data_IF_502923115936
#
_entry.id   IF_502923115936
#
_cell.length_a   1.000
_cell.length_b   1.000
_cell.length_c   1.000
_cell.angle_alpha   90.00
_cell.angle_beta   90.00
_cell.angle_gamma   90.00
#
_symmetry.space_group_name_H-M   'P 1'
#
loop_
_entity.id
_entity.type
_entity.pdbx_description
1 polymer ?
#
# COMPACT_ATOMS: atom_id res chain seq x y z
N UNK A 1 22.23 -8.65 12.41
CA UNK A 1 23.46 -9.64 11.47
C UNK A 1 24.50 -10.13 12.30
N UNK A 2 24.82 -10.82 12.12
CA UNK A 2 25.84 -11.84 12.50
C UNK A 2 26.68 -11.10 13.44
N UNK A 3 27.38 -11.30 13.97
CA UNK A 3 28.47 -10.40 14.53
C UNK A 3 29.85 -10.11 13.76
N UNK A 4 29.62 -11.45 12.98
CA UNK A 4 30.90 -11.52 11.27
C UNK A 4 30.72 -11.00 10.11
N UNK A 5 29.19 -10.30 10.15
CA UNK A 5 28.60 -9.92 8.74
C UNK A 5 29.57 -8.89 7.99
N UNK A 6 29.87 -8.96 7.12
CA UNK A 6 31.20 -7.56 5.97
C UNK A 6 29.76 -6.39 6.40
N UNK A 7 28.65 -6.10 6.53
CA UNK A 7 28.06 -5.09 6.13
C UNK A 7 27.39 -4.87 7.56
N UNK A 8 27.83 -5.10 8.78
CA UNK A 8 27.57 -4.69 10.30
C UNK A 8 28.85 -3.99 10.77
N UNK A 9 28.75 -2.60 10.87
CA UNK A 9 29.82 -2.22 11.53
C UNK A 9 29.59 -1.24 12.71
N UNK A 10 29.98 -1.80 13.82
CA UNK A 10 29.34 -1.07 14.95
C UNK A 10 29.74 0.05 15.25
N UNK A 11 30.73 0.82 14.86
CA UNK A 11 31.09 2.19 14.63
C UNK A 11 30.17 3.22 14.28
N UNK A 12 29.03 2.72 13.35
CA UNK A 12 27.64 3.51 12.92
C UNK A 12 26.76 2.86 13.72
N UNK A 13 26.93 2.56 15.23
CA UNK A 13 25.29 2.29 15.50
C UNK A 13 25.11 3.38 16.41
N UNK A 14 23.71 4.13 16.13
CA UNK A 14 22.99 5.11 16.38
C UNK A 14 23.49 6.32 16.51
N UNK A 15 24.59 6.41 15.44
CA UNK A 15 25.20 7.83 15.04
C UNK A 15 24.04 8.25 14.00
N UNK A 16 23.82 9.69 13.84
CA UNK A 16 22.72 10.23 13.26
C UNK A 16 23.48 10.34 11.82
N UNK A 17 22.53 9.79 10.98
CA UNK A 17 22.86 10.29 9.27
C UNK A 17 23.57 8.89 8.70
N UNK A 18 23.37 7.59 9.32
CA UNK A 18 23.99 6.45 9.25
C UNK A 18 22.47 5.62 9.08
N UNK A 19 22.17 4.77 8.29
CA UNK A 19 21.52 3.98 8.30
C UNK A 19 21.27 2.64 9.29
N UNK A 20 19.96 2.46 9.88
CA UNK A 20 20.00 1.41 10.71
C UNK A 20 19.34 0.65 10.09
N UNK A 21 19.66 -0.59 11.12
CA UNK A 21 18.15 -2.01 10.47
C UNK A 21 17.00 -1.32 11.24
N UNK A 22 16.02 -1.24 10.42
CA UNK A 22 14.53 -0.91 10.72
C UNK A 22 14.15 -2.38 11.16
N UNK A 23 14.15 -3.56 10.80
CA UNK A 23 13.95 -4.65 11.73
C UNK A 23 14.51 -5.31 12.56
N UNK A 24 15.32 -5.11 13.23
CA UNK A 24 16.24 -5.13 14.49
C UNK A 24 16.27 -6.75 14.15
N UNK A 25 17.39 -6.99 13.13
CA UNK A 25 17.29 -8.55 12.79
C UNK A 25 16.17 -9.90 12.31
N UNK A 26 14.90 -8.54 12.64
CA UNK A 26 13.54 -9.24 11.58
C UNK A 26 13.87 -9.92 10.63
N UNK A 27 13.59 -11.08 10.04
CA UNK A 27 14.17 -11.50 8.71
C UNK A 27 12.55 -11.56 7.85
N UNK A 28 12.11 -10.04 7.12
CA UNK A 28 11.22 -10.13 6.18
C UNK A 28 10.88 -11.61 5.48
N UNK A 29 9.92 -11.87 5.48
CA UNK A 29 9.81 -13.08 4.94
C UNK A 29 8.49 -12.57 3.39
N UNK A 30 7.65 -11.77 3.87
CA UNK A 30 6.97 -11.31 2.59
C UNK A 30 6.81 -10.09 2.56
N UNK A 31 6.59 -9.20 1.94
CA UNK A 31 6.18 -8.15 1.06
C UNK A 31 5.07 -8.00 -0.05
N UNK A 32 4.62 -6.94 0.33
CA UNK A 32 3.07 -6.52 -0.54
C UNK A 32 3.35 -5.17 -0.77
N UNK A 33 3.45 -4.35 -1.73
CA UNK A 33 2.96 -2.99 -1.80
C UNK A 33 1.76 -2.80 -3.15
N UNK A 34 1.24 -1.99 -2.86
CA UNK A 34 0.18 -1.70 -4.14
C UNK A 34 0.16 0.18 -4.48
N UNK A 35 0.66 1.08 -3.38
CA UNK A 35 1.29 2.26 -4.21
C UNK A 35 1.75 2.93 -2.75
N UNK A 36 2.52 4.14 -3.08
CA UNK A 36 3.21 4.68 -2.03
C UNK A 36 2.49 5.16 -0.68
N UNK A 37 2.93 4.67 0.62
CA UNK A 37 2.45 4.42 1.49
C UNK A 37 1.39 3.59 1.97
N UNK A 38 1.26 2.77 0.94
CA UNK A 38 0.05 1.82 1.21
C UNK A 38 0.73 -0.08 0.81
N UNK A 39 1.39 -0.58 2.32
CA UNK A 39 1.99 -1.63 1.65
C UNK A 39 1.50 -2.45 3.04
N UNK A 40 2.06 -3.98 3.04
CA UNK A 40 2.30 -4.88 4.17
C UNK A 40 3.48 -5.82 4.10
N UNK A 41 3.82 -5.93 5.12
CA UNK A 41 4.68 -7.19 5.51
C UNK A 41 5.01 -7.75 6.31
N UNK A 42 5.90 -9.04 6.49
CA UNK A 42 5.74 -10.21 7.15
C UNK A 42 7.06 -10.51 7.99
N UNK A 43 7.53 -10.09 9.19
CA UNK A 43 8.75 -10.44 9.80
C UNK A 43 8.64 -11.32 11.25
N UNK A 44 9.21 -12.38 10.96
CA UNK A 44 9.34 -13.73 12.10
C UNK A 44 7.95 -13.93 12.16
N UNK A 45 7.15 -14.11 11.54
CA UNK A 45 5.45 -14.69 11.58
C UNK A 45 4.90 -13.59 11.59
N UNK A 46 5.18 -12.23 12.36
CA UNK A 46 4.28 -11.02 12.78
C UNK A 46 3.74 -9.97 11.45
N UNK A 47 2.68 -9.77 11.02
CA UNK A 47 2.59 -8.96 9.90
C UNK A 47 2.40 -7.64 10.65
N UNK A 48 2.94 -6.90 9.71
CA UNK A 48 2.54 -5.36 9.65
C UNK A 48 2.38 -4.49 8.70
N UNK A 49 1.38 -3.66 8.98
CA UNK A 49 0.04 -3.18 7.44
C UNK A 49 0.44 -1.37 8.13
N UNK A 50 0.36 -1.04 6.54
CA UNK A 50 0.58 0.35 5.97
C UNK A 50 -0.87 0.76 5.30
N UNK A 51 -0.92 1.63 5.69
CA UNK A 51 -2.22 2.11 4.80
C UNK A 51 -2.49 3.87 5.01
N UNK A 52 -2.14 5.01 4.67
CA UNK A 52 -1.73 6.33 5.15
C UNK A 52 -3.31 6.63 4.54
N UNK A 53 -3.69 7.53 5.53
CA UNK A 53 -5.17 7.98 5.41
C UNK A 53 -6.09 7.06 5.76
N UNK A 54 -5.93 5.87 6.16
CA UNK A 54 -6.81 5.02 7.09
C UNK A 54 -6.54 4.94 8.69
N UNK A 55 -8.29 5.10 9.16
CA UNK A 55 -7.99 4.99 10.62
C UNK A 55 -7.12 3.81 11.21
N UNK A 56 -6.30 3.79 12.12
CA UNK A 56 -5.22 2.94 13.07
C UNK A 56 -6.55 1.54 13.20
N UNK A 57 -7.36 1.68 13.95
CA UNK A 57 -8.15 0.38 14.50
C UNK A 57 -8.53 -0.32 13.16
N UNK A 58 -9.05 0.56 11.62
CA UNK A 58 -9.46 -0.29 10.19
C UNK A 58 -8.30 -1.19 10.05
N UNK A 59 -6.83 -0.26 10.06
CA UNK A 59 -5.63 -1.44 9.43
C UNK A 59 -5.41 -2.30 10.63
N UNK A 60 -5.74 -2.22 12.21
CA UNK A 60 -5.19 -3.12 12.63
C UNK A 60 -6.55 -4.49 12.94
N UNK A 61 -7.64 -4.12 13.18
CA UNK A 61 -9.08 -5.06 13.25
C UNK A 61 -9.81 -5.44 12.05
N UNK A 62 -9.40 -5.01 10.71
CA UNK A 62 -9.77 -4.97 9.65
C UNK A 62 -9.64 -5.71 8.53
N UNK A 63 -7.95 -5.42 8.13
CA UNK A 63 -7.00 -5.47 7.44
C UNK A 63 -6.01 -6.36 7.61
N UNK A 64 -5.94 -7.15 6.52
CA UNK A 64 -4.90 -8.46 6.72
C UNK A 64 -4.04 -8.54 5.65
N UNK A 65 -3.01 -9.56 5.84
CA UNK A 65 -2.07 -9.37 4.64
C UNK A 65 -2.39 -9.74 3.29
N UNK A 66 -3.27 -10.77 3.60
CA UNK A 66 -4.17 -11.27 2.26
C UNK A 66 -4.72 -10.17 1.98
N UNK A 67 -5.85 -9.23 2.19
CA UNK A 67 -6.30 -8.49 1.62
C UNK A 67 -5.71 -7.67 1.01
N UNK A 68 -4.21 -7.20 1.25
CA UNK A 68 -3.39 -6.25 0.33
C UNK A 68 -3.13 -7.57 -1.11
N UNK A 69 -2.95 -8.97 -0.76
CA UNK A 69 -2.15 -9.64 -1.79
C UNK A 69 -3.42 -9.90 -2.59
N UNK A 70 -4.87 -9.70 -2.36
CA UNK A 70 -6.22 -10.29 -3.47
C UNK A 70 -6.01 -8.94 -4.31
N UNK A 71 -6.20 -7.89 -3.71
CA UNK A 71 -5.69 -6.67 -4.58
C UNK A 71 -5.20 -6.24 -5.30
N UNK A 72 -3.64 -7.27 -5.45
CA UNK A 72 -2.81 -7.09 -6.33
C UNK A 72 -2.62 -7.92 -6.98
N UNK A 73 -3.10 -9.02 -7.03
CA UNK A 73 -3.76 -10.12 -7.53
C UNK A 73 -4.68 -10.18 -8.36
N UNK A 74 -5.82 -8.83 -8.31
CA UNK A 74 -6.93 -8.70 -8.91
C UNK A 74 -6.43 -7.46 -9.73
N UNK A 75 -6.02 -6.73 -10.08
CA UNK A 75 -4.79 -5.68 -10.55
C UNK A 75 -4.21 -6.06 -11.34
N UNK A 76 -3.40 -7.56 -10.82
CA UNK A 76 -2.15 -7.37 -12.32
C UNK A 76 -3.59 -8.82 -13.10
N UNK A 77 -4.36 -9.24 -12.46
CA UNK A 77 -5.62 -9.82 -13.63
C UNK A 77 -5.79 -9.59 -14.46
N UNK A 78 -6.59 -7.86 -14.42
CA UNK A 78 -6.91 -6.96 -15.22
C UNK A 78 -6.02 -6.57 -15.82
N UNK A 79 -5.11 -6.36 -15.96
CA UNK A 79 -3.94 -5.77 -16.74
C UNK A 79 -3.90 -6.65 -17.84
N UNK A 80 -3.31 -8.26 -17.52
CA UNK A 80 -3.44 -9.21 -18.50
C UNK A 80 -4.38 -9.02 -19.32
N UNK A 81 -5.99 -9.73 -18.57
CA UNK A 81 -6.75 -9.75 -19.76
C UNK A 81 -7.89 -8.39 -19.63
N UNK A 82 -7.71 -7.95 -20.85
CA UNK A 82 -8.92 -6.95 -21.43
C UNK A 82 -10.04 -7.50 -21.54
N UNK A 83 -10.80 -7.79 -20.39
CA UNK A 83 -11.72 -8.25 -20.14
C UNK A 83 -12.95 -7.43 -19.66
N UNK A 84 -14.21 -6.91 -20.35
CA UNK A 84 -14.42 -5.28 -20.43
C UNK A 84 -15.64 -5.79 -19.45
N UNK A 85 -15.14 -7.47 -18.78
CA UNK A 85 -16.87 -7.53 -17.99
C UNK A 85 -16.36 -8.31 -16.51
N UNK A 86 -15.01 -8.49 -16.41
CA UNK A 86 -14.53 -9.11 -14.95
C UNK A 86 -14.86 -7.52 -14.01
N UNK A 87 -15.88 -8.18 -12.75
CA UNK A 87 -16.11 -7.56 -11.78
C UNK A 87 -15.02 -6.76 -10.98
N UNK A 88 -15.09 -5.60 -11.36
CA UNK A 88 -14.33 -4.09 -11.01
C UNK A 88 -14.32 -3.51 -9.64
N UNK A 89 -15.62 -4.52 -8.78
CA UNK A 89 -15.28 -4.49 -7.52
C UNK A 89 -14.88 -5.15 -6.56
N UNK A 90 -13.30 -6.00 -7.21
CA UNK A 90 -12.52 -6.74 -6.42
C UNK A 90 -11.12 -5.88 -6.45
N UNK A 91 -10.84 -4.92 -7.42
CA UNK A 91 -9.83 -4.06 -7.53
C UNK A 91 -9.25 -3.31 -6.65
N UNK A 92 -11.03 -2.73 -5.51
CA UNK A 92 -10.79 -1.49 -4.61
C UNK A 92 -11.34 -2.24 -3.38
N UNK A 93 -10.79 -2.37 -1.98
CA UNK A 93 -11.60 -2.48 -1.05
C UNK A 93 -11.85 -0.98 -0.37
N UNK A 94 -13.37 -0.70 -0.09
CA UNK A 94 -14.12 -0.20 0.85
C UNK A 94 -14.53 -0.19 2.52
N UNK A 95 -14.28 0.12 3.53
CA UNK A 95 -14.69 -0.08 4.53
C UNK A 95 -15.74 0.84 5.15
N UNK A 96 -16.80 1.15 5.74
CA UNK A 96 -17.10 1.79 6.67
C UNK A 96 -16.44 2.40 7.96
N UNK A 97 -16.09 3.51 7.70
CA UNK A 97 -15.82 4.49 9.04
C UNK A 97 -16.50 5.39 9.83
N UNK A 98 -16.42 5.63 11.54
CA UNK A 98 -17.61 5.94 12.17
C UNK A 98 -16.65 7.23 12.33
N UNK A 99 -16.99 8.41 11.99
CA UNK A 99 -16.17 9.49 12.05
C UNK A 99 -16.67 10.97 12.64
N UNK A 100 -16.04 11.74 13.20
CA UNK A 100 -16.70 12.94 13.98
C UNK A 100 -16.49 14.20 12.92
N UNK A 101 -17.53 14.79 12.35
CA UNK A 101 -17.65 15.84 11.41
C UNK A 101 -18.43 17.20 12.22
N UNK A 102 -18.00 18.28 11.81
CA UNK A 102 -18.17 19.13 11.79
C UNK A 102 -18.52 20.37 10.33
N UNK A 103 -20.12 20.64 10.61
CA UNK A 103 -20.47 21.41 9.05
C UNK A 103 -21.73 22.80 10.01
N UNK A 104 -20.88 23.55 9.12
CA UNK A 104 -21.96 25.03 9.74
C UNK A 104 -21.81 25.29 11.32
N UNK A 105 -20.91 24.83 12.28
CA UNK A 105 -20.38 24.83 13.03
C UNK A 105 -21.82 23.87 13.79
N UNK A 106 -22.25 22.89 13.78
CA UNK A 106 -22.58 21.91 14.30
C UNK A 106 -21.58 20.17 14.09
N UNK A 107 -21.74 20.02 15.27
CA UNK A 107 -21.02 18.36 15.45
C UNK A 107 -21.84 17.12 15.45
N UNK A 108 -21.46 16.61 14.35
CA UNK A 108 -21.77 15.35 14.33
C UNK A 108 -21.03 14.37 14.41
N UNK A 109 -21.74 12.80 14.33
CA UNK A 109 -21.14 11.31 13.89
C UNK A 109 -21.88 11.03 12.74
N UNK A 110 -20.65 10.65 11.94
CA UNK A 110 -20.85 9.85 10.44
C UNK A 110 -20.49 8.35 10.16
N UNK A 111 -20.94 7.92 9.73
CA UNK A 111 -20.58 6.60 9.10
C UNK A 111 -20.22 7.06 7.69
N UNK A 112 -19.42 6.59 7.24
CA UNK A 112 -18.91 6.89 5.53
C UNK A 112 -18.33 5.46 5.41
N UNK A 113 -18.62 5.22 4.16
CA UNK A 113 -17.50 4.36 3.26
C UNK A 113 -16.81 4.79 2.71
N UNK A 114 -15.42 4.26 3.10
CA UNK A 114 -14.25 4.88 2.59
C UNK A 114 -13.29 3.42 1.65
N UNK A 115 -12.29 3.87 0.84
CA UNK A 115 -11.76 2.90 0.00
C UNK A 115 -10.57 3.01 0.86
N UNK A 116 -9.94 1.64 1.39
CA UNK A 116 -9.15 1.74 2.18
C UNK A 116 -7.82 0.96 1.39
N UNK A 117 -8.45 -0.18 0.27
CA UNK A 117 -7.27 -0.77 -0.63
C UNK A 117 -6.94 -0.01 -1.65
N UNK A 118 -6.39 0.07 -2.34
CA UNK A 118 -6.61 0.50 -4.17
C UNK A 118 -5.31 0.03 -4.85
N UNK A 119 -4.76 -0.84 -5.89
CA UNK A 119 -3.57 -0.67 -6.49
C UNK A 119 -3.54 0.27 -7.52
N UNK A 120 -4.34 1.17 -7.68
CA UNK A 120 -4.09 2.59 -8.62
C UNK A 120 -3.52 3.86 -8.02
N UNK A 121 -2.46 4.24 -8.80
CA UNK A 121 -1.91 5.47 -8.43
C UNK A 121 -2.63 6.87 -9.00
N UNK A 122 -2.86 7.56 -8.06
CA UNK A 122 -3.77 9.43 -8.82
C UNK A 122 -2.17 9.79 -9.92
N UNK A 123 -1.03 9.60 -9.49
CA UNK A 123 -0.26 10.36 -10.17
C UNK A 123 0.58 9.54 -11.08
N UNK A 124 0.87 8.40 -11.34
CA UNK A 124 1.65 7.52 -12.61
C UNK A 124 0.13 6.66 -12.69
N UNK A 125 0.52 6.41 -14.18
CA UNK A 125 -0.38 5.34 -14.72
C UNK A 125 1.10 4.22 -15.56
N UNK A 126 0.55 2.99 -15.44
CA UNK A 126 1.39 2.01 -15.52
C UNK A 126 1.15 1.78 -17.05
N UNK A 127 1.92 1.37 -17.75
CA UNK A 127 1.73 1.46 -18.98
C UNK A 127 1.42 0.05 -19.44
N UNK A 128 0.28 -0.37 -20.46
CA UNK A 128 0.28 -1.78 -20.89
C UNK A 128 0.94 -2.39 -21.83
N UNK A 129 1.94 -3.32 -21.58
CA UNK A 129 2.89 -3.24 -22.57
C UNK A 129 3.73 -4.77 -21.92
N UNK A 130 5.09 -5.10 -22.85
CA UNK A 130 6.38 -6.31 -22.77
C UNK A 130 7.01 -6.25 -21.15
N UNK A 131 6.72 -4.54 -21.21
CA UNK A 131 7.58 -4.41 -19.77
C UNK A 131 6.68 -3.45 -18.96
N UNK A 132 6.18 -4.31 -17.79
CA UNK A 132 5.06 -3.85 -16.66
C UNK A 132 6.17 -2.79 -15.56
N UNK A 133 7.34 -2.08 -15.99
CA UNK A 133 7.64 -1.09 -15.25
C UNK A 133 7.21 0.39 -15.93
N UNK A 134 7.50 0.53 -17.13
CA UNK A 134 7.51 1.52 -17.68
C UNK A 134 5.84 2.62 -17.02
N UNK A 135 5.99 3.81 -16.19
CA UNK A 135 4.90 4.47 -15.89
C UNK A 135 4.92 5.67 -16.30
N UNK A 136 3.94 6.69 -16.80
CA UNK A 136 4.23 8.09 -17.03
C UNK A 136 3.60 8.86 -15.98
N UNK A 137 3.26 9.94 -15.50
CA UNK A 137 3.35 10.67 -14.61
C UNK A 137 1.95 10.98 -15.33
N UNK A 138 0.52 11.50 -13.92
CA UNK A 138 -0.51 12.36 -14.40
C UNK A 138 -0.28 13.13 -15.56
N UNK A 139 -0.84 13.62 -16.73
CA UNK A 139 -0.81 14.95 -17.52
C UNK A 139 0.02 14.62 -18.71
N UNK A 140 1.12 13.49 -18.71
CA UNK A 140 1.76 13.80 -19.43
C UNK A 140 0.93 13.31 -21.16
N UNK A 141 2.03 13.96 -21.92
CA UNK A 141 1.26 14.18 -23.12
C UNK A 141 0.98 13.22 -24.17
N UNK A 142 1.29 11.75 -23.67
CA UNK A 142 1.14 10.57 -24.64
C UNK A 142 0.06 9.92 -23.97
N UNK A 143 -0.45 10.53 -22.45
CA UNK A 143 -1.90 9.83 -22.09
C UNK A 143 -2.63 10.60 -22.78
N UNK A 144 -3.90 9.43 -23.29
CA UNK A 144 -5.27 10.32 -23.80
C UNK A 144 -5.44 11.30 -22.60
N UNK A 145 -6.15 12.70 -23.37
CA UNK A 145 -6.87 12.82 -22.00
C UNK A 145 -8.25 12.22 -21.67
N UNK A 146 -8.81 12.05 -20.98
CA UNK A 146 -9.83 11.45 -20.69
C UNK A 146 -10.90 12.52 -20.24
#
# INVERSE_FOLDING_TARGET
YPHNHSCLNFNNESIPGYFKDELKNGIMTEFVSLRPKLYAYTVNGVEYKRAKGVKKYIVKKQMSFDNYKNILYSFINQNENNTVGGDSSKIIESRNINLIQSTKHQVYSKSVSKVVLSANDDKRVILKGDVRVCTLPYGHYKLKNT
#
